data_IF_195529449689
#
_entry.id   IF_195529449689
#
_cell.length_a   1.000
_cell.length_b   1.000
_cell.length_c   1.000
_cell.angle_alpha   90.00
_cell.angle_beta   90.00
_cell.angle_gamma   90.00
#
_symmetry.space_group_name_H-M   'P 1'
#
loop_
_entity.id
_entity.type
_entity.pdbx_description
1 polymer ?
#
# COMPACT_ATOMS: atom_id res chain seq x y z
N UNK A 1 -46.85 11.94 31.75
CA UNK A 1 -46.15 11.83 30.64
C UNK A 1 -44.53 10.88 30.68
N UNK A 2 -44.98 9.74 30.95
CA UNK A 2 -43.87 8.95 31.47
C UNK A 2 -42.92 8.04 30.39
N UNK A 3 -41.76 8.35 30.62
CA UNK A 3 -41.01 7.59 29.89
C UNK A 3 -40.52 6.21 30.03
N UNK A 4 -40.83 5.63 29.02
CA UNK A 4 -40.26 4.26 28.69
C UNK A 4 -39.28 3.73 28.37
N UNK A 5 -37.62 3.42 29.50
CA UNK A 5 -37.08 2.77 29.29
C UNK A 5 -37.08 1.42 28.72
N UNK A 6 -37.05 1.24 27.66
CA UNK A 6 -36.75 -0.42 27.17
C UNK A 6 -35.60 -0.69 27.15
N UNK A 7 -34.86 -1.22 28.20
CA UNK A 7 -33.53 -2.54 28.01
C UNK A 7 -33.38 -2.93 26.52
N UNK A 8 -32.19 -2.43 25.52
CA UNK A 8 -31.76 -3.47 24.62
C UNK A 8 -31.04 -4.38 25.08
N UNK A 9 -31.72 -5.25 24.62
CA UNK A 9 -31.19 -6.74 24.76
C UNK A 9 -29.99 -7.25 24.21
N UNK A 10 -29.02 -7.25 25.22
CA UNK A 10 -27.79 -7.80 25.00
C UNK A 10 -27.84 -9.20 24.67
N UNK A 11 -27.87 -9.55 23.57
CA UNK A 11 -27.96 -10.73 23.60
C UNK A 11 -25.93 -10.86 23.20
N UNK A 12 -25.38 -12.00 24.05
CA UNK A 12 -23.64 -11.54 24.26
C UNK A 12 -23.42 -12.33 22.78
N UNK A 13 -22.88 -12.04 22.32
CA UNK A 13 -22.02 -12.30 20.75
C UNK A 13 -21.69 -13.32 21.01
N UNK A 14 -22.02 -14.79 20.93
CA UNK A 14 -21.97 -15.76 21.03
C UNK A 14 -20.65 -16.22 19.68
N UNK A 15 -19.39 -15.45 19.90
CA UNK A 15 -18.67 -15.81 18.75
C UNK A 15 -17.23 -15.30 19.30
N UNK A 16 -16.90 -15.16 20.69
CA UNK A 16 -15.45 -15.58 21.40
C UNK A 16 -15.07 -16.74 21.00
N UNK A 17 -14.39 -16.93 19.64
CA UNK A 17 -13.42 -18.00 19.73
C UNK A 17 -12.40 -17.86 20.85
N UNK A 18 -12.31 -18.92 22.03
CA UNK A 18 -11.88 -19.40 22.93
C UNK A 18 -10.30 -18.80 22.31
N UNK A 19 -10.27 -17.65 22.95
CA UNK A 19 -8.89 -17.29 22.94
C UNK A 19 -8.10 -18.34 24.26
N UNK A 20 -7.30 -19.32 23.85
CA UNK A 20 -6.47 -20.09 24.41
C UNK A 20 -4.99 -19.17 24.99
N UNK A 21 -5.93 -18.29 26.46
CA UNK A 21 -4.19 -17.43 26.89
C UNK A 21 -2.93 -18.09 27.34
N UNK A 22 -3.09 -19.33 26.93
CA UNK A 22 -1.36 -20.03 26.48
C UNK A 22 -0.98 -20.32 25.54
N UNK A 23 -1.80 -20.07 24.08
CA UNK A 23 -1.29 -19.28 22.83
C UNK A 23 -0.62 -17.67 23.14
N UNK A 24 0.75 -18.18 22.99
CA UNK A 24 1.82 -16.99 22.45
C UNK A 24 1.57 -16.14 21.89
N UNK A 25 0.65 -16.42 20.80
CA UNK A 25 0.72 -15.77 19.48
C UNK A 25 -1.38 -16.25 18.93
N UNK A 26 -2.13 -15.99 19.45
CA UNK A 26 -3.52 -15.57 19.53
C UNK A 26 -3.94 -15.14 18.17
N UNK A 27 -3.30 -15.28 17.23
CA UNK A 27 -4.06 -15.14 16.08
C UNK A 27 -4.96 -15.77 15.23
N UNK A 28 -5.79 -15.19 14.21
CA UNK A 28 -7.03 -16.12 13.69
C UNK A 28 -5.68 -16.92 12.51
N UNK A 29 -6.52 -18.19 12.64
CA UNK A 29 -6.23 -18.88 11.67
C UNK A 29 -6.87 -19.33 11.02
N UNK A 30 -6.43 -19.84 9.52
CA UNK A 30 -7.88 -20.60 8.13
C UNK A 30 -8.20 -21.63 9.31
N UNK A 31 -9.46 -21.74 8.92
CA UNK A 31 -10.51 -22.57 9.69
C UNK A 31 -11.51 -22.50 8.57
N UNK A 32 -12.43 -23.65 7.77
CA UNK A 32 -13.77 -23.75 7.42
C UNK A 32 -15.00 -22.40 7.54
N UNK A 33 -14.79 -22.40 8.95
CA UNK A 33 -15.79 -21.26 9.26
C UNK A 33 -15.41 -19.68 8.87
N UNK A 34 -13.79 -19.51 8.98
CA UNK A 34 -13.75 -18.35 8.73
C UNK A 34 -12.90 -17.64 7.41
N UNK A 35 -12.47 -19.14 6.90
CA UNK A 35 -12.31 -18.74 4.77
C UNK A 35 -13.59 -18.99 4.28
N UNK A 36 -14.79 -19.50 5.04
CA UNK A 36 -15.88 -19.36 3.85
C UNK A 36 -16.29 -18.13 3.41
N UNK A 37 -16.42 -17.37 4.39
CA UNK A 37 -17.01 -16.28 3.92
C UNK A 37 -16.23 -15.11 3.02
N UNK A 38 -15.07 -15.50 3.30
CA UNK A 38 -14.08 -15.19 2.55
C UNK A 38 -13.54 -15.33 0.92
N UNK A 39 -13.35 -16.37 0.63
CA UNK A 39 -13.79 -17.55 -0.22
C UNK A 39 -14.75 -17.29 -1.34
N UNK A 40 -15.90 -17.09 -0.74
CA UNK A 40 -17.05 -16.52 -1.40
C UNK A 40 -16.85 -15.33 -2.12
N UNK A 41 -16.73 -14.28 -0.75
CA UNK A 41 -16.64 -12.93 -1.65
C UNK A 41 -15.20 -12.81 -2.76
N UNK A 42 -13.89 -13.31 -2.23
CA UNK A 42 -13.33 -13.71 -3.29
C UNK A 42 -13.98 -13.85 -4.71
N UNK A 43 -14.63 -14.84 -4.66
CA UNK A 43 -15.69 -15.76 -5.84
C UNK A 43 -16.62 -14.71 -6.21
N UNK A 44 -17.14 -13.77 -5.95
CA UNK A 44 -18.15 -12.42 -6.05
C UNK A 44 -17.10 -11.48 -6.30
N UNK A 45 -16.49 -11.42 -6.02
CA UNK A 45 -15.40 -9.68 -6.89
C UNK A 45 -14.31 -10.52 -7.60
N UNK A 46 -14.15 -11.26 -7.86
CA UNK A 46 -13.05 -12.13 -9.31
C UNK A 46 -13.15 -11.41 -10.08
N UNK A 47 -14.03 -10.76 -11.08
CA UNK A 47 -13.88 -9.92 -12.38
C UNK A 47 -12.98 -8.60 -11.56
N UNK A 48 -13.55 -7.84 -10.16
CA UNK A 48 -12.55 -6.27 -9.67
C UNK A 48 -11.44 -6.76 -9.81
N UNK A 49 -11.20 -8.01 -8.54
CA UNK A 49 -9.59 -8.41 -8.56
C UNK A 49 -9.08 -8.20 -9.55
N UNK A 50 -9.45 -9.03 -10.84
CA UNK A 50 -8.41 -9.28 -11.81
C UNK A 50 -8.32 -7.48 -12.34
N UNK A 51 -9.44 -6.84 -12.94
CA UNK A 51 -9.35 -5.43 -13.19
C UNK A 51 -8.82 -5.17 -12.52
N UNK A 52 -8.49 -4.84 -11.32
CA UNK A 52 -7.35 -4.02 -10.00
C UNK A 52 -6.30 -4.12 -10.88
N UNK A 53 -5.61 -4.92 -11.35
CA UNK A 53 -4.40 -5.30 -11.60
C UNK A 53 -4.26 -5.27 -13.15
N UNK A 54 -4.83 -4.43 -13.64
CA UNK A 54 -5.05 -3.75 -14.86
C UNK A 54 -4.62 -1.90 -15.02
N UNK A 55 -3.76 -1.56 -15.83
CA UNK A 55 -4.04 -0.15 -15.90
C UNK A 55 -5.31 0.45 -15.83
N UNK A 56 -5.63 1.55 -15.06
CA UNK A 56 -6.75 2.23 -15.31
C UNK A 56 -7.79 1.37 -14.23
N UNK A 57 -7.52 0.18 -13.31
CA UNK A 57 -8.24 -0.26 -12.32
C UNK A 57 -8.91 0.58 -11.10
N UNK A 58 -10.11 0.04 -10.85
CA UNK A 58 -10.82 0.73 -9.74
C UNK A 58 -10.05 1.15 -8.35
N UNK A 59 -8.81 0.32 -8.19
CA UNK A 59 -7.74 1.58 -7.36
C UNK A 59 -6.51 1.44 -7.64
N UNK A 60 -5.63 2.18 -7.52
CA UNK A 60 -4.49 1.89 -7.94
C UNK A 60 -3.27 1.15 -7.03
N UNK A 61 -2.20 0.47 -7.39
CA UNK A 61 -1.31 -0.22 -7.24
C UNK A 61 -1.53 0.28 -5.22
N UNK A 62 -1.24 1.41 -5.42
CA UNK A 62 -0.51 1.80 -4.14
C UNK A 62 -1.63 1.78 -2.87
N UNK A 63 -2.87 2.34 -2.90
CA UNK A 63 -4.25 2.04 -2.48
C UNK A 63 -4.48 0.42 -2.08
N UNK A 64 -4.06 -0.07 -3.07
CA UNK A 64 -4.23 -1.47 -2.95
C UNK A 64 -3.29 -2.32 -1.57
N UNK A 65 -1.90 -1.88 -1.79
CA UNK A 65 -0.79 -2.18 -0.76
C UNK A 65 -0.99 -1.58 0.21
N UNK A 66 -1.82 -0.31 0.54
CA UNK A 66 -2.24 -0.01 1.56
C UNK A 66 -3.48 -0.28 2.72
N UNK A 67 -4.50 -0.70 1.47
CA UNK A 67 -5.73 -1.50 1.95
C UNK A 67 -5.05 -2.63 2.61
N UNK A 68 -4.31 -3.49 1.89
CA UNK A 68 -3.59 -4.75 2.23
C UNK A 68 -3.19 -4.50 4.07
N UNK A 69 -1.90 -3.68 3.75
CA UNK A 69 -1.30 -3.27 5.07
C UNK A 69 -2.46 -2.81 6.39
N UNK A 70 -3.59 -2.37 5.93
CA UNK A 70 -4.48 -2.20 7.08
C UNK A 70 -4.94 -3.06 7.23
N UNK A 71 -5.65 -4.11 6.91
CA UNK A 71 -6.25 -5.39 7.01
C UNK A 71 -5.18 -6.55 7.85
N UNK A 72 -3.96 -6.48 7.00
CA UNK A 72 -2.83 -7.31 7.76
C UNK A 72 -2.34 -6.56 9.08
N UNK A 73 -3.17 -5.54 9.43
CA UNK A 73 -2.38 -4.86 10.66
C UNK A 73 -3.01 -5.65 11.62
N UNK A 74 -4.56 -5.65 11.56
CA UNK A 74 -5.70 -5.99 12.50
C UNK A 74 -5.43 -7.44 12.39
N UNK A 75 -4.64 -8.51 11.54
CA UNK A 75 -4.62 -9.52 11.84
C UNK A 75 -3.38 -10.25 11.99
N UNK A 76 -2.62 -9.08 12.09
CA UNK A 76 -0.81 -9.24 12.62
C UNK A 76 -0.60 -10.52 11.98
N UNK A 77 -0.80 -10.51 10.55
CA UNK A 77 -0.33 -12.16 9.94
C UNK A 77 1.47 -11.18 9.31
N UNK A 78 2.58 -12.05 10.21
CA UNK A 78 3.99 -11.30 9.69
C UNK A 78 4.43 -11.27 8.39
N UNK A 79 4.35 -12.71 7.92
CA UNK A 79 4.49 -12.76 6.28
C UNK A 79 3.75 -11.93 5.21
N UNK A 80 2.65 -11.61 5.64
CA UNK A 80 1.69 -10.40 4.31
C UNK A 80 2.07 -9.22 4.64
N UNK A 81 2.62 -8.68 6.08
CA UNK A 81 3.07 -7.46 6.47
C UNK A 81 4.60 -7.38 5.72
N UNK A 82 5.79 -8.30 5.78
CA UNK A 82 6.46 -8.74 4.82
C UNK A 82 6.65 -7.92 3.49
N UNK A 83 5.86 -9.22 3.39
CA UNK A 83 5.74 -8.63 1.43
C UNK A 83 4.38 -7.50 0.95
N UNK A 84 3.53 -6.81 1.62
CA UNK A 84 3.03 -5.64 1.31
C UNK A 84 3.88 -4.53 1.64
N UNK A 85 4.56 -4.71 2.74
CA UNK A 85 5.69 -3.95 2.88
C UNK A 85 6.31 -3.48 2.03
N UNK A 86 7.68 -4.75 1.62
CA UNK A 86 7.91 -4.59 0.46
C UNK A 86 7.59 -3.87 -1.00
N UNK A 87 5.99 -4.30 -1.20
CA UNK A 87 5.30 -3.97 -2.16
C UNK A 87 5.21 -2.50 -2.03
N UNK A 88 4.71 -2.13 -0.94
CA UNK A 88 4.62 -0.65 -0.71
C UNK A 88 5.98 -0.01 -0.66
N UNK A 89 6.68 -0.56 -0.25
CA UNK A 89 8.49 0.62 -0.23
C UNK A 89 8.58 0.50 -1.42
N UNK A 90 8.53 -0.53 -2.57
CA UNK A 90 8.93 -0.73 -4.19
C UNK A 90 8.16 0.38 -4.92
N UNK A 91 7.09 1.21 -4.58
CA UNK A 91 6.09 1.65 -5.57
C UNK A 91 6.53 3.20 -4.40
N UNK A 92 6.58 3.74 -3.44
CA UNK A 92 6.80 4.62 -2.73
C UNK A 92 5.66 5.01 -1.62
N UNK A 93 5.97 6.09 -1.55
CA UNK A 93 4.64 6.63 -0.23
C UNK A 93 3.34 7.46 -1.28
N UNK A 94 2.34 7.43 -0.75
CA UNK A 94 1.11 7.60 -1.63
C UNK A 94 1.12 9.20 -1.18
N UNK A 95 0.20 10.02 -1.71
CA UNK A 95 -0.44 11.00 -1.04
C UNK A 95 -1.79 10.96 -0.30
N UNK A 96 -1.92 11.48 1.04
CA UNK A 96 -3.00 11.15 1.50
C UNK A 96 -4.31 12.32 0.84
N UNK A 97 -5.39 11.05 0.51
CA UNK A 97 -6.60 12.02 -0.01
C UNK A 97 -7.73 11.26 0.88
N UNK A 98 -8.67 12.24 0.78
CA UNK A 98 -9.84 12.05 2.45
C UNK A 98 -10.40 10.44 2.47
N UNK A 99 -10.79 10.26 0.46
CA UNK A 99 -11.13 8.86 0.62
C UNK A 99 -10.64 8.00 0.79
N UNK A 100 -9.26 7.56 0.77
CA UNK A 100 -8.42 6.89 1.33
C UNK A 100 -8.82 6.56 2.59
N UNK A 101 -8.67 7.60 3.76
CA UNK A 101 -9.06 7.18 4.85
C UNK A 101 -10.51 6.20 5.66
N UNK A 102 -11.58 6.23 4.13
CA UNK A 102 -13.04 5.74 4.39
C UNK A 102 -12.82 4.73 3.87
N UNK A 103 -11.70 4.45 3.04
CA UNK A 103 -11.75 2.76 2.33
C UNK A 103 -10.80 2.34 3.27
N UNK A 104 -9.73 2.79 4.19
CA UNK A 104 -9.06 2.13 5.19
C UNK A 104 -9.73 2.24 6.90
N UNK A 105 -10.62 2.64 6.99
CA UNK A 105 -11.48 2.22 8.16
C UNK A 105 -12.45 1.25 7.67
N UNK A 106 -13.12 1.21 6.57
CA UNK A 106 -14.26 -0.05 6.05
C UNK A 106 -13.14 -1.61 5.66
N UNK A 107 -12.01 -1.11 5.45
CA UNK A 107 -10.74 -2.16 5.38
C UNK A 107 -10.65 -2.89 6.88
N UNK A 108 -10.08 -2.24 7.69
CA UNK A 108 -10.16 -2.62 9.21
C UNK A 108 -11.41 -3.09 9.97
N UNK A 109 -12.67 -2.59 8.98
CA UNK A 109 -13.65 -2.34 9.74
C UNK A 109 -14.64 -4.57 9.59
N UNK A 110 -14.02 -4.36 7.95
CA UNK A 110 -14.01 -5.85 7.77
C UNK A 110 -13.30 -6.71 8.73
N UNK A 111 -12.13 -6.53 8.75
CA UNK A 111 -11.10 -7.59 9.62
C UNK A 111 -11.42 -8.11 10.85
N UNK A 112 -11.02 -7.03 11.57
CA UNK A 112 -12.29 -6.66 12.72
C UNK A 112 -13.41 -7.50 13.02
N UNK A 113 -14.40 -7.31 12.16
CA UNK A 113 -15.71 -7.90 12.44
C UNK A 113 -15.44 -9.93 11.86
N UNK A 114 -14.44 -9.92 11.03
CA UNK A 114 -14.00 -11.29 10.53
C UNK A 114 -14.89 -11.68 9.68
N UNK A 115 -15.16 -10.96 8.63
CA UNK A 115 -15.90 -11.24 7.85
C UNK A 115 -16.91 -9.91 6.86
N UNK A 116 -16.60 -10.60 5.34
CA UNK A 116 -17.16 -9.27 4.20
C UNK A 116 -18.54 -8.43 5.51
N UNK A 117 -18.23 -7.29 5.51
CA UNK A 117 -19.35 -6.21 5.66
C UNK A 117 -19.90 -5.36 4.40
N UNK A 118 -21.18 -4.63 4.71
CA UNK A 118 -21.93 -3.85 3.65
C UNK A 118 -21.22 -2.90 3.23
N UNK A 119 -20.83 -3.28 1.59
CA UNK A 119 -19.75 -1.72 1.15
C UNK A 119 -20.31 -0.57 0.78
N UNK A 120 -21.91 -0.26 1.23
CA UNK A 120 -22.92 0.85 0.76
C UNK A 120 -22.05 2.27 1.00
N UNK A 121 -21.46 2.11 2.62
CA UNK A 121 -21.23 3.80 3.02
C UNK A 121 -19.68 4.11 2.24
N UNK A 122 -19.21 2.57 1.13
CA UNK A 122 -17.97 3.22 0.48
C UNK A 122 -18.61 3.96 -0.87
N UNK A 123 -19.82 3.38 -1.27
CA UNK A 123 -20.52 3.97 -2.71
C UNK A 123 -20.78 5.78 -2.68
N UNK A 124 -21.09 6.51 -1.27
CA UNK A 124 -20.83 7.68 -1.19
C UNK A 124 -19.45 8.29 -1.68
N UNK A 125 -18.53 7.72 -1.27
CA UNK A 125 -17.09 8.76 -1.54
C UNK A 125 -16.31 7.92 -3.45
N UNK A 126 -16.99 6.62 -3.73
CA UNK A 126 -16.10 5.99 -4.69
C UNK A 126 -17.13 5.76 -5.72
N UNK A 127 -16.42 5.39 -7.15
CA UNK A 127 -17.38 4.86 -7.65
C UNK A 127 -17.23 3.24 -8.07
N UNK A 128 -18.15 2.79 -8.37
CA UNK A 128 -18.58 1.52 -8.72
C UNK A 128 -17.65 0.69 -8.61
N UNK A 129 -16.54 0.55 -9.55
CA UNK A 129 -15.30 -0.29 -10.11
C UNK A 129 -14.51 0.04 -8.79
N UNK A 130 -14.17 1.04 -7.82
CA UNK A 130 -13.30 0.68 -7.02
C UNK A 130 -13.87 0.35 -5.87
N UNK A 131 -15.56 0.26 -5.28
CA UNK A 131 -15.64 -0.31 -4.52
C UNK A 131 -15.33 -1.97 -4.98
N UNK A 132 -15.93 -2.73 -6.00
CA UNK A 132 -15.65 -3.71 -6.07
C UNK A 132 -14.02 -4.00 -6.03
N UNK A 133 -12.84 -3.41 -6.15
CA UNK A 133 -11.88 -3.65 -6.18
C UNK A 133 -11.26 -3.09 -4.68
N UNK A 134 -12.16 -2.77 -3.70
CA UNK A 134 -11.56 -2.40 -2.77
C UNK A 134 -11.98 -3.79 -1.87
N UNK A 135 -13.34 -4.15 -2.39
CA UNK A 135 -13.95 -5.75 -1.55
C UNK A 135 -13.21 -6.51 -2.02
N UNK A 136 -12.63 -6.97 -3.44
CA UNK A 136 -11.81 -7.89 -3.66
C UNK A 136 -10.52 -7.90 -2.72
N UNK A 137 -9.69 -6.61 -2.35
CA UNK A 137 -8.75 -6.54 -2.30
C UNK A 137 -8.74 -7.00 -0.67
N UNK A 138 -9.82 -6.50 0.15
CA UNK A 138 -9.99 -7.07 1.48
C UNK A 138 -10.20 -8.60 1.62
N UNK A 139 -11.05 -8.94 0.31
CA UNK A 139 -11.36 -10.38 0.56
C UNK A 139 -10.14 -11.31 0.60
N UNK A 140 -9.01 -11.30 -0.78
CA UNK A 140 -7.89 -11.62 -0.65
C UNK A 140 -7.06 -11.78 0.29
N UNK A 141 -7.09 -10.42 1.10
CA UNK A 141 -6.03 -10.45 1.85
C UNK A 141 -6.18 -11.05 3.00
N UNK A 142 -7.53 -10.82 3.67
CA UNK A 142 -8.07 -11.87 4.72
C UNK A 142 -7.55 -13.04 4.28
N UNK A 143 -7.81 -14.30 3.02
CA UNK A 143 -7.69 -15.51 3.57
C UNK A 143 -6.51 -15.51 3.45
N UNK A 144 -5.44 -14.89 2.62
CA UNK A 144 -4.06 -15.10 2.70
C UNK A 144 -3.44 -14.69 4.59
N UNK A 145 -4.30 -13.63 4.82
CA UNK A 145 -3.40 -13.40 6.54
C UNK A 145 -4.24 -14.72 7.44
N UNK A 146 -5.47 -15.27 7.08
CA UNK A 146 -5.27 -16.34 7.72
C UNK A 146 -4.71 -17.55 7.15
N UNK A 147 -4.33 -17.96 6.16
CA UNK A 147 -3.33 -18.66 5.78
C UNK A 147 -1.66 -18.69 6.55
N UNK A 148 -1.20 -17.31 6.25
CA UNK A 148 0.19 -17.00 6.84
C UNK A 148 -0.41 -17.03 8.49
N UNK A 149 -1.03 -16.69 9.22
CA UNK A 149 -1.16 -17.65 10.44
C UNK A 149 -1.39 -18.57 10.90
N UNK A 150 -1.76 -19.59 9.81
CA UNK A 150 -1.43 -21.18 9.73
C UNK A 150 -0.10 -21.41 9.75
N UNK A 151 0.74 -20.69 9.05
CA UNK A 151 1.49 -21.13 9.07
C UNK A 151 2.96 -21.31 10.49
N UNK A 152 2.49 -20.09 11.11
CA UNK A 152 2.96 -19.36 12.17
C UNK A 152 2.48 -20.57 13.20
N UNK A 153 1.03 -21.02 13.07
CA UNK A 153 0.35 -22.27 13.64
C UNK A 153 1.39 -23.59 13.46
N UNK A 154 1.39 -24.06 12.47
CA UNK A 154 2.06 -25.22 12.29
C UNK A 154 3.60 -25.24 12.83
N UNK A 155 4.42 -24.25 12.25
CA UNK A 155 4.99 -23.77 12.73
C UNK A 155 5.55 -24.17 14.51
N UNK A 156 4.67 -23.14 15.40
CA UNK A 156 4.80 -23.44 16.80
C UNK A 156 4.54 -24.68 17.08
N UNK A 157 3.72 -25.51 16.25
CA UNK A 157 3.73 -27.34 16.80
C UNK A 157 4.52 -27.69 16.26
N UNK A 158 5.24 -27.84 15.18
CA UNK A 158 6.16 -28.41 14.66
C UNK A 158 7.87 -27.99 15.54
N UNK A 159 8.12 -26.70 16.31
CA UNK A 159 8.75 -25.85 17.41
C UNK A 159 8.62 -26.73 18.62
N UNK A 160 7.39 -27.49 18.92
CA UNK A 160 6.67 -27.79 20.47
C UNK A 160 6.40 -27.00 21.11
N UNK A 161 6.32 -25.05 20.57
CA UNK A 161 5.73 -23.99 21.21
C UNK A 161 4.20 -24.25 21.17
N UNK A 162 3.85 -25.14 20.65
CA UNK A 162 2.41 -25.47 21.06
C UNK A 162 2.01 -27.56 21.00
N UNK A 163 1.09 -27.50 21.77
CA UNK A 163 0.83 -29.02 21.37
C UNK A 163 0.86 -29.69 19.66
N UNK A 164 1.20 -30.41 19.92
CA UNK A 164 1.33 -31.20 18.24
C UNK A 164 0.08 -31.58 17.72
N UNK A 165 -1.54 -31.75 18.35
CA UNK A 165 -2.86 -31.65 18.00
C UNK A 165 -2.80 -32.41 16.67
N UNK A 166 -2.49 -33.77 16.78
CA UNK A 166 -2.29 -34.11 15.14
C UNK A 166 -3.34 -33.91 14.11
N UNK A 167 -4.71 -34.30 14.35
CA UNK A 167 -5.59 -33.69 13.65
C UNK A 167 -5.88 -32.15 12.94
N UNK A 168 -5.31 -31.12 13.95
CA UNK A 168 -5.18 -30.12 13.95
C UNK A 168 -4.02 -29.57 13.19
N UNK A 169 -2.56 -29.79 13.17
CA UNK A 169 -1.37 -30.52 12.61
C UNK A 169 -1.70 -30.83 10.87
N UNK A 170 -2.30 -31.73 10.72
CA UNK A 170 -2.92 -32.09 9.73
C UNK A 170 -3.47 -31.10 8.68
N UNK A 171 -5.00 -30.33 9.86
CA UNK A 171 -5.34 -29.25 8.85
C UNK A 171 -4.02 -28.15 8.51
N UNK A 172 -3.57 -27.97 9.09
CA UNK A 172 -2.55 -26.98 9.28
C UNK A 172 -1.56 -27.38 7.96
N UNK A 173 -1.04 -28.37 8.05
CA UNK A 173 -0.17 -28.54 6.69
C UNK A 173 -0.72 -28.91 5.31
N UNK A 174 -2.12 -28.95 5.28
CA UNK A 174 -3.35 -29.37 3.80
C UNK A 174 -3.64 -28.10 3.76
N UNK A 175 -3.38 -26.94 4.14
CA UNK A 175 -4.27 -25.66 4.02
C UNK A 175 -2.69 -24.73 3.60
N UNK A 176 -1.49 -24.68 4.22
CA UNK A 176 -0.35 -24.70 3.93
C UNK A 176 0.44 -24.99 2.36
N UNK A 177 -0.12 -26.37 2.62
CA UNK A 177 0.45 -27.34 1.11
C UNK A 177 -0.45 -26.71 0.02
N UNK A 178 -1.69 -26.75 0.15
CA UNK A 178 -2.75 -25.87 -1.24
C UNK A 178 -2.01 -24.68 -1.23
N UNK A 179 -1.87 -23.82 -0.70
CA UNK A 179 -1.57 -22.40 -0.73
C UNK A 179 -0.06 -22.02 -0.85
N UNK A 180 0.93 -23.10 -0.79
CA UNK A 180 2.50 -22.57 -1.30
C UNK A 180 2.28 -22.51 -2.75
N UNK A 181 1.65 -23.17 -3.74
CA UNK A 181 2.10 -22.93 -5.11
C UNK A 181 1.64 -21.26 -5.68
N UNK A 182 1.12 -20.66 -4.85
CA UNK A 182 0.74 -19.22 -4.91
C UNK A 182 1.36 -18.15 -4.30
N UNK A 183 1.58 -18.72 -3.00
CA UNK A 183 2.99 -18.01 -2.09
C UNK A 183 3.83 -17.88 -2.34
N UNK A 184 4.68 -18.76 -3.04
CA UNK A 184 5.72 -18.83 -3.50
C UNK A 184 6.55 -17.74 -4.82
N UNK A 185 5.38 -17.71 -5.60
CA UNK A 185 6.04 -16.32 -6.37
C UNK A 185 5.98 -15.04 -5.95
N UNK A 186 4.93 -14.66 -5.20
CA UNK A 186 4.97 -13.47 -4.20
C UNK A 186 6.02 -13.15 -3.14
N UNK A 187 6.12 -14.15 -2.59
CA UNK A 187 7.64 -14.35 -1.37
C UNK A 187 9.11 -14.18 -2.27
N UNK A 188 8.90 -14.92 -3.44
CA UNK A 188 10.72 -14.51 -4.69
C UNK A 188 10.00 -13.06 -4.91
N UNK A 189 9.07 -12.61 -5.74
CA UNK A 189 9.31 -11.02 -6.34
C UNK A 189 9.25 -10.37 -5.07
N UNK A 190 8.78 -10.34 -3.79
CA UNK A 190 8.99 -9.16 -2.50
C UNK A 190 10.56 -9.43 -2.46
N UNK A 191 11.30 -10.53 -2.14
CA UNK A 191 12.40 -10.73 -2.11
C UNK A 191 13.32 -10.03 -3.03
N UNK A 192 12.70 -9.99 -4.45
CA UNK A 192 13.34 -9.50 -5.75
C UNK A 192 13.05 -7.76 -5.59
N UNK A 193 12.24 -7.37 -4.85
CA UNK A 193 11.92 -5.92 -5.07
C UNK A 193 12.79 -5.56 -3.89
N UNK A 194 13.03 -6.37 -2.33
CA UNK A 194 13.62 -6.01 -1.36
C UNK A 194 15.03 -5.82 -1.58
N UNK A 195 15.45 -6.70 -2.67
CA UNK A 195 16.72 -6.97 -3.26
C UNK A 195 17.70 -5.13 -4.13
N UNK A 196 16.66 -4.71 -4.87
CA UNK A 196 16.48 -3.90 -5.44
C UNK A 196 16.68 -2.69 -4.83
N UNK A 197 15.76 -2.56 -3.81
CA UNK A 197 15.51 -1.38 -2.40
C UNK A 197 17.05 -0.97 -1.57
N UNK A 198 18.03 -2.04 -1.24
CA UNK A 198 18.87 -2.53 -1.21
C UNK A 198 20.22 -1.74 -1.99
N UNK A 199 19.97 -2.17 -3.25
CA UNK A 199 21.30 -1.94 -4.07
C UNK A 199 20.58 -0.62 -4.62
N UNK A 200 19.58 -0.04 -4.49
CA UNK A 200 19.20 1.40 -5.10
C UNK A 200 20.16 2.37 -4.57
N UNK A 201 20.43 3.31 -5.18
CA UNK A 201 21.16 4.72 -4.42
C UNK A 201 20.22 5.26 -3.49
N UNK A 202 20.83 5.97 -2.94
CA UNK A 202 19.49 6.83 -1.41
C UNK A 202 18.99 8.17 -2.63
N UNK A 203 18.16 8.63 -2.39
CA UNK A 203 17.81 9.59 -2.64
C UNK A 203 18.54 11.14 -2.76
N UNK A 204 19.42 11.75 -3.97
CA UNK A 204 20.06 12.22 -4.01
C UNK A 204 19.38 13.85 -3.66
N UNK A 205 19.72 14.69 -2.77
CA UNK A 205 20.08 16.29 -2.65
C UNK A 205 20.01 16.94 -4.24
N UNK A 206 18.17 17.34 -4.73
CA UNK A 206 18.39 17.75 -5.79
C UNK A 206 18.95 19.24 -5.98
N UNK A 207 20.05 19.52 -6.44
CA UNK A 207 20.88 20.60 -6.79
C UNK A 207 20.07 21.36 -7.50
N UNK A 208 19.58 23.14 -7.15
CA UNK A 208 19.09 24.15 -7.80
C UNK A 208 19.74 25.38 -7.74
N UNK A 209 19.22 26.16 -8.65
CA UNK A 209 19.78 27.79 -8.95
C UNK A 209 19.94 28.02 -8.00
N UNK A 210 20.62 29.30 -6.90
CA UNK A 210 20.48 29.83 -5.87
C UNK A 210 19.04 30.05 -5.47
N UNK A 211 18.62 30.37 -4.31
CA UNK A 211 17.51 30.89 -4.29
C UNK A 211 17.32 32.48 -4.55
N UNK A 212 16.17 32.77 -5.28
CA UNK A 212 15.75 34.16 -5.80
C UNK A 212 16.41 33.88 -7.47
N UNK A 213 17.02 32.77 -7.85
CA UNK A 213 16.93 32.96 -9.05
C UNK A 213 17.01 32.07 -10.21
N UNK A 214 15.96 30.56 -9.37
CA UNK A 214 15.47 29.83 -9.98
C UNK A 214 13.83 29.84 -10.01
N UNK A 215 14.10 29.85 -11.67
CA UNK A 215 12.16 30.41 -11.83
C UNK A 215 11.54 28.75 -11.16
N UNK A 216 10.24 29.55 -11.23
CA UNK A 216 8.89 28.68 -11.12
C UNK A 216 9.36 27.40 -11.28
N UNK A 217 9.11 26.61 -12.44
CA UNK A 217 9.13 25.88 -12.77
C UNK A 217 10.63 24.67 -12.43
N UNK A 218 11.51 25.45 -12.59
CA UNK A 218 12.46 24.86 -11.86
C UNK A 218 12.55 24.20 -9.92
N UNK A 219 11.57 25.17 -9.41
CA UNK A 219 10.82 24.67 -8.17
C UNK A 219 10.23 23.82 -7.97
N UNK A 220 9.00 23.97 -9.16
CA UNK A 220 7.84 22.66 -9.72
C UNK A 220 9.21 21.33 -9.87
N UNK A 221 10.01 21.08 -10.63
CA UNK A 221 10.38 20.15 -10.95
C UNK A 221 11.55 19.74 -9.41
N UNK A 222 12.10 20.10 -9.04
CA UNK A 222 12.94 20.00 -7.34
C UNK A 222 12.22 19.70 -6.49
N UNK A 223 10.80 19.94 -6.13
CA UNK A 223 9.82 19.54 -5.52
C UNK A 223 9.35 18.48 -5.89
N UNK A 224 8.91 17.81 -7.36
CA UNK A 224 8.28 16.82 -7.77
C UNK A 224 9.03 15.65 -7.85
N UNK A 225 10.69 16.04 -8.53
CA UNK A 225 11.48 14.92 -8.40
C UNK A 225 11.83 13.69 -7.38
N UNK A 226 11.82 14.50 -6.17
CA UNK A 226 12.00 13.65 -5.14
C UNK A 226 10.69 11.64 -4.83
N UNK A 227 9.80 12.65 -5.23
CA UNK A 227 8.25 11.58 -5.23
C UNK A 227 8.27 10.63 -6.37
N UNK A 228 9.04 11.66 -7.94
CA UNK A 228 9.35 10.02 -8.89
C UNK A 228 10.44 9.56 -8.57
N UNK A 229 11.58 9.37 -7.59
CA UNK A 229 12.83 9.00 -7.93
C UNK A 229 11.82 8.01 -5.88
N UNK A 230 11.17 7.81 -5.48
CA UNK A 230 10.51 7.40 -4.41
C UNK A 230 10.80 6.32 -4.94
N UNK A 231 10.44 5.86 -6.18
CA UNK A 231 10.54 4.04 -6.40
C UNK A 231 11.90 3.27 -6.58
N UNK A 232 12.42 2.58 -5.87
CA UNK A 232 13.41 2.06 -5.68
C UNK A 232 14.52 1.88 -6.97
N UNK A 233 13.64 0.89 -8.19
CA UNK A 233 13.75 0.53 -9.37
C UNK A 233 14.30 1.99 -10.19
N UNK A 234 13.30 2.96 -10.77
CA UNK A 234 13.13 4.03 -10.67
C UNK A 234 14.93 4.87 -10.46
N UNK A 235 15.16 4.97 -9.37
CA UNK A 235 16.26 5.04 -8.82
C UNK A 235 17.17 4.40 -9.40
N UNK A 236 17.59 3.26 -9.27
CA UNK A 236 18.74 2.67 -9.86
C UNK A 236 18.85 2.41 -11.06
N UNK A 237 17.45 2.84 -12.03
CA UNK A 237 17.92 2.93 -13.51
C UNK A 237 18.24 4.45 -13.84
N UNK A 238 17.40 5.19 -12.74
CA UNK A 238 18.11 6.98 -13.60
C UNK A 238 19.45 7.27 -13.24
N UNK A 239 19.58 7.07 -12.19
CA UNK A 239 20.78 7.61 -10.83
C UNK A 239 22.10 6.38 -11.75
N UNK A 240 21.91 5.34 -11.55
CA UNK A 240 22.73 4.34 -12.18
C UNK A 240 22.90 4.47 -13.16
N UNK A 241 22.90 5.55 -14.02
CA UNK A 241 23.46 5.64 -15.55
C UNK A 241 24.98 6.17 -15.11
N UNK A 242 25.66 5.57 -16.36
CA UNK A 242 27.19 6.22 -16.38
C UNK A 242 27.40 7.31 -17.04
N UNK A 243 26.10 8.35 -17.58
CA UNK A 243 25.84 9.34 -18.21
C UNK A 243 24.67 10.06 -17.47
N UNK A 244 25.07 11.05 -17.82
CA UNK A 244 24.28 12.33 -17.30
C UNK A 244 23.03 12.55 -18.30
N UNK A 245 21.40 12.50 -18.31
CA UNK A 245 20.55 12.60 -19.10
C UNK A 245 19.77 13.76 -18.45
N UNK A 246 19.72 15.00 -19.84
CA UNK A 246 19.30 16.40 -19.58
C UNK A 246 18.09 16.49 -20.39
N UNK A 247 16.92 16.34 -19.61
CA UNK A 247 15.54 16.98 -20.29
C UNK A 247 15.24 18.06 -19.91
N UNK A 248 14.85 18.69 -20.94
CA UNK A 248 14.92 19.97 -20.81
C UNK A 248 12.64 20.33 -20.43
N UNK A 249 12.02 20.55 -20.19
CA UNK A 249 10.90 21.50 -19.89
C UNK A 249 10.21 22.48 -20.41
N UNK A 250 9.09 22.62 -20.57
CA UNK A 250 8.76 24.24 -21.25
C UNK A 250 7.36 23.87 -20.82
N UNK A 251 6.50 24.97 -19.81
CA UNK A 251 5.89 25.19 -19.83
C UNK A 251 5.26 27.24 -20.12
N UNK A 252 4.85 26.98 -21.37
CA UNK A 252 4.30 28.87 -21.60
C UNK A 252 5.83 29.14 -22.16
N UNK A 253 6.19 30.60 -21.21
CA UNK A 253 7.24 30.86 -21.49
C UNK A 253 8.65 30.68 -20.23
N UNK A 254 8.31 29.85 -19.13
CA UNK A 254 9.11 29.07 -18.68
C UNK A 254 9.87 27.59 -18.97
N UNK A 255 11.03 27.87 -18.92
CA UNK A 255 11.47 26.26 -18.80
C UNK A 255 12.76 26.46 -18.16
N UNK A 256 13.14 25.01 -17.75
CA UNK A 256 13.79 24.33 -17.12
C UNK A 256 14.63 23.16 -17.80
N UNK A 257 15.63 22.94 -17.11
CA UNK A 257 16.45 21.27 -17.37
C UNK A 257 16.43 20.73 -16.08
N UNK A 258 16.34 19.26 -16.28
CA UNK A 258 16.47 17.93 -15.02
C UNK A 258 17.40 17.56 -15.88
N UNK A 259 18.24 17.25 -14.79
CA UNK A 259 19.38 16.57 -14.90
C UNK A 259 19.54 15.22 -14.22
N UNK A 260 19.57 13.82 -14.49
CA UNK A 260 19.75 12.71 -13.56
C UNK A 260 20.55 12.09 -14.46
N UNK A 261 21.64 11.27 -13.52
CA UNK A 261 22.47 10.18 -13.78
C UNK A 261 23.90 10.35 -12.57
N UNK A 262 24.65 9.43 -12.66
CA UNK A 262 25.72 9.43 -12.13
C UNK A 262 25.31 9.67 -10.71
N UNK A 263 24.27 9.28 -10.16
CA UNK A 263 24.05 9.59 -8.54
C UNK A 263 23.51 10.83 -8.32
N UNK A 264 23.56 11.67 -9.22
CA UNK A 264 23.27 13.48 -8.90
C UNK A 264 21.60 13.75 -9.84
N UNK A 265 20.74 14.97 -9.15
CA UNK A 265 19.33 15.10 -9.60
C UNK A 265 20.18 16.76 -9.93
N UNK A 266 20.07 17.55 -10.71
CA UNK A 266 20.18 19.10 -10.59
C UNK A 266 19.20 19.46 -11.73
N UNK A 267 18.69 20.21 -11.12
CA UNK A 267 17.49 21.55 -11.96
C UNK A 267 18.78 22.83 -12.28
N UNK A 268 18.20 23.57 -13.63
CA UNK A 268 18.50 24.66 -14.13
C UNK A 268 17.72 25.30 -14.72
N UNK A 269 17.80 26.74 -14.81
CA UNK A 269 17.02 27.48 -15.34
C UNK A 269 17.17 27.28 -16.56
N UNK A 270 16.22 27.39 -17.50
CA UNK A 270 16.43 27.32 -19.12
C UNK A 270 16.57 26.31 -19.93
N UNK A 271 16.44 26.21 -20.89
CA UNK A 271 16.56 25.13 -22.07
C UNK A 271 18.28 24.53 -21.86
N UNK A 272 18.65 24.20 -21.49
CA UNK A 272 20.47 23.59 -21.76
C UNK A 272 20.92 23.58 -22.89
N UNK A 273 22.10 23.62 -23.37
CA UNK A 273 22.93 23.18 -24.36
C UNK A 273 23.10 21.51 -24.89
N UNK A 274 23.00 20.83 -23.18
CA UNK A 274 23.19 19.43 -23.24
C UNK A 274 21.70 18.62 -23.26
N UNK A 275 20.47 19.78 -23.76
CA UNK A 275 19.09 18.65 -23.50
C UNK A 275 18.93 17.88 -24.43
N UNK A 276 18.90 16.29 -24.18
CA UNK A 276 18.44 15.40 -25.21
C UNK A 276 17.27 15.35 -25.63
N UNK A 277 16.58 16.20 -24.96
CA UNK A 277 14.63 16.51 -25.43
C UNK A 277 14.37 17.50 -24.66
N UNK A 278 13.47 17.80 -25.19
CA UNK A 278 12.21 19.00 -24.65
C UNK A 278 10.53 18.66 -24.66
N UNK A 279 10.20 18.58 -23.59
CA UNK A 279 9.13 18.41 -23.05
C UNK A 279 8.12 19.24 -23.50
N UNK A 280 7.40 19.76 -23.72
CA UNK A 280 6.68 20.84 -23.93
C UNK A 280 5.00 20.49 -23.28
N UNK A 281 4.76 20.99 -22.53
CA UNK A 281 3.30 20.74 -21.93
C UNK A 281 2.84 21.69 -20.53
N UNK A 282 1.31 21.46 -20.32
CA UNK A 282 1.50 22.73 -19.35
C UNK A 282 1.62 21.78 -18.08
N UNK A 283 1.85 23.48 -16.73
CA UNK A 283 2.34 22.86 -15.73
C UNK A 283 1.56 22.63 -14.20
N UNK A 284 0.16 22.12 -14.86
CA UNK A 284 -0.93 21.88 -14.40
C UNK A 284 -0.36 20.40 -13.79
N UNK A 285 0.04 19.36 -13.82
CA UNK A 285 0.14 17.87 -13.12
C UNK A 285 1.73 18.43 -12.44
N UNK A 286 2.67 19.11 -12.67
CA UNK A 286 3.31 19.22 -11.43
C UNK A 286 2.70 20.39 -10.47
N UNK A 287 2.13 20.73 -10.94
CA UNK A 287 1.34 21.86 -9.76
C UNK A 287 0.35 21.10 -8.62
N UNK A 288 -0.16 20.16 -9.21
CA UNK A 288 -1.19 19.04 -8.68
C UNK A 288 -0.06 18.34 -7.68
N UNK A 289 0.85 17.80 -8.44
CA UNK A 289 2.01 17.22 -7.44
C UNK A 289 2.25 18.07 -6.06
N UNK A 290 2.98 19.30 -6.32
CA UNK A 290 3.81 20.02 -5.42
C UNK A 290 2.94 20.16 -4.76
N UNK A 291 1.40 20.83 -5.19
CA UNK A 291 0.47 21.36 -4.33
C UNK A 291 0.07 20.68 -3.25
N UNK A 292 -0.07 18.92 -3.13
CA UNK A 292 -0.14 17.96 -2.67
C UNK A 292 1.04 17.65 -1.21
N UNK A 293 2.30 18.20 -2.07
CA UNK A 293 3.82 17.95 -0.89
C UNK A 293 3.81 19.09 0.07
N UNK A 294 2.71 20.36 -0.21
CA UNK A 294 3.23 21.58 0.48
C UNK A 294 1.69 21.27 1.37
N UNK A 295 0.64 21.02 0.94
CA UNK A 295 -0.32 20.11 2.37
C UNK A 295 -0.32 19.28 3.24
N UNK A 296 1.17 18.34 2.69
CA UNK A 296 1.38 17.34 3.74
C UNK A 296 2.39 17.77 4.57
N UNK A 297 3.45 18.99 4.39
CA UNK A 297 3.84 19.83 5.31
C UNK A 297 2.96 20.80 5.76
N UNK A 298 2.60 21.43 5.91
CA UNK A 298 1.07 22.33 6.42
C UNK A 298 0.61 21.45 7.42
N UNK A 299 -0.31 20.05 7.27
CA UNK A 299 -0.50 19.13 8.04
C UNK A 299 0.34 18.77 9.04
N UNK A 300 1.90 18.44 8.81
CA UNK A 300 2.39 18.32 10.12
C UNK A 300 2.69 19.19 10.74
N UNK A 301 2.59 20.42 10.60
CA UNK A 301 2.65 21.51 11.42
C UNK A 301 1.71 21.36 12.76
N UNK A 302 2.22 20.73 13.68
CA UNK A 302 1.41 21.08 15.52
C UNK A 302 1.72 22.38 15.87
N UNK A 303 0.16 23.30 15.26
CA UNK A 303 0.30 24.29 16.17
C UNK A 303 -0.02 24.29 17.47
N UNK A 304 0.89 24.62 17.99
CA UNK A 304 1.08 24.30 19.90
C UNK A 304 0.13 25.73 20.28
N UNK A 305 -1.20 25.33 21.15
CA UNK A 305 -1.82 26.58 21.49
C UNK A 305 -1.39 27.47 22.37
N UNK A 306 -0.82 28.80 22.54
CA UNK A 306 -0.35 29.46 23.64
C UNK A 306 -1.25 29.60 24.76
#
# INVERSE_FOLDING_TARGET
MALNDTPLNGTPLKGMALRDDRDPFPRRTATPGLLSPWLIEVGRTLPGLLRSYLPGGGIDARSREQVMLAVTEVNGCRYCAWIHGSWREFLGDASPATAEEAVLAFARACAEAGRPLDPSPLREALPAPAVEAVRATVAQIEVSNLVGNTVDGLLARVTRRRPLAPLAAARELATVAVALPVALPLIAAAGAMRGVDRLAPPLPEVTMPPKGEANLLAHLLAEAVPSYLSNAASRLVLLGLPITVAVAVRAGRTTATLRLGRGRVEVANGVASDALLVLEGDVEPLLRLATGSVLRQIGSVRVRPT
#
